data_IF_240711996850
#
_entry.id   IF_240711996850
#
_cell.length_a   1.000
_cell.length_b   1.000
_cell.length_c   1.000
_cell.angle_alpha   90.00
_cell.angle_beta   90.00
_cell.angle_gamma   90.00
#
_symmetry.space_group_name_H-M   'P 1'
#
loop_
_entity.id
_entity.type
_entity.pdbx_description
1 polymer ?
#
# COMPACT_ATOMS: atom_id res chain seq x y z
N UNK A 1 4.14 21.71 2.79
CA UNK A 1 2.99 21.63 1.58
C UNK A 1 3.22 19.84 0.45
N UNK A 2 1.81 19.41 -0.16
CA UNK A 2 2.00 18.41 -0.39
C UNK A 2 1.02 18.85 -1.24
N UNK A 3 1.61 18.93 -2.76
CA UNK A 3 1.00 19.03 -3.81
C UNK A 3 0.43 17.30 -5.00
N UNK A 4 -0.81 17.28 -4.78
CA UNK A 4 -1.10 16.34 -5.57
C UNK A 4 -1.18 16.37 -7.39
N UNK A 5 -0.09 15.72 -7.49
CA UNK A 5 0.13 15.44 -9.08
C UNK A 5 -0.85 15.42 -9.58
N UNK A 6 -1.80 15.88 -10.56
CA UNK A 6 -2.58 15.62 -11.40
C UNK A 6 -2.22 14.83 -12.37
N UNK A 7 -2.73 13.53 -13.07
CA UNK A 7 -2.17 12.90 -14.51
C UNK A 7 -2.89 13.70 -15.52
N UNK A 8 -2.86 14.44 -16.76
CA UNK A 8 -3.13 14.79 -17.75
C UNK A 8 -2.79 13.94 -18.86
N UNK A 9 -3.80 14.14 -19.93
CA UNK A 9 -3.41 13.65 -21.52
C UNK A 9 -3.85 12.10 -20.88
N UNK A 10 -2.94 11.15 -21.76
CA UNK A 10 -2.98 9.40 -21.66
C UNK A 10 -3.71 8.80 -20.82
N UNK A 11 -2.25 9.45 -19.45
CA UNK A 11 -2.08 9.12 -18.12
C UNK A 11 -3.47 9.95 -17.24
N UNK A 12 -4.56 9.90 -17.93
CA UNK A 12 -5.38 10.60 -16.87
C UNK A 12 -6.78 9.91 -16.97
N UNK A 13 -7.50 10.21 -15.88
CA UNK A 13 -8.57 9.06 -15.59
C UNK A 13 -9.80 8.96 -16.34
N UNK A 14 -9.98 9.73 -17.49
CA UNK A 14 -10.82 9.92 -18.65
C UNK A 14 -10.17 9.07 -19.83
N UNK A 15 -8.80 8.80 -20.11
CA UNK A 15 -8.40 8.24 -20.97
C UNK A 15 -8.11 6.66 -20.70
N UNK A 16 -8.70 6.44 -19.58
CA UNK A 16 -8.46 4.69 -18.57
C UNK A 16 -8.48 3.54 -19.19
N UNK A 17 -9.55 3.22 -20.56
CA UNK A 17 -10.42 2.60 -21.36
C UNK A 17 -9.03 2.39 -22.20
N UNK A 18 -8.72 3.73 -23.27
CA UNK A 18 -7.37 3.92 -24.16
C UNK A 18 -6.34 3.12 -23.24
N UNK A 19 -6.04 3.56 -22.39
CA UNK A 19 -4.49 3.05 -21.67
C UNK A 19 -4.49 1.29 -21.68
N UNK A 20 -5.81 0.77 -21.45
CA UNK A 20 -6.46 -0.63 -20.65
C UNK A 20 -6.14 -1.11 -22.58
N UNK A 21 -6.84 -0.49 -23.29
CA UNK A 21 -6.55 -1.40 -24.93
C UNK A 21 -5.29 -1.45 -25.39
N UNK A 22 -4.67 -0.08 -25.17
CA UNK A 22 -2.69 -0.20 -25.76
C UNK A 22 -1.98 -1.35 -24.46
N UNK A 23 -2.68 -1.33 -22.93
CA UNK A 23 -1.91 -2.31 -22.38
C UNK A 23 -2.17 -3.72 -22.65
N UNK A 24 -3.36 -3.82 -23.15
CA UNK A 24 -3.15 -5.09 -23.44
C UNK A 24 -3.37 -5.69 -25.06
N UNK A 25 -3.04 -4.45 -25.94
CA UNK A 25 -2.11 -4.79 -27.11
C UNK A 25 -0.51 -5.42 -26.89
N UNK A 26 0.12 -4.28 -25.91
CA UNK A 26 1.19 -4.68 -25.52
C UNK A 26 1.42 -6.20 -24.50
N UNK A 27 0.65 -7.02 -24.48
CA UNK A 27 0.72 -7.89 -23.58
C UNK A 27 0.32 -7.83 -22.23
N UNK A 28 0.54 -6.47 -22.03
CA UNK A 28 0.49 -6.05 -20.09
C UNK A 28 -0.80 -6.72 -19.50
N UNK A 29 -0.68 -7.63 -18.82
CA UNK A 29 -1.88 -8.23 -18.14
C UNK A 29 -2.37 -7.32 -16.82
N UNK A 30 -3.25 -6.51 -16.77
CA UNK A 30 -3.20 -5.68 -16.18
C UNK A 30 -4.77 -6.42 -14.74
N UNK A 31 -4.38 -7.89 -15.25
CA UNK A 31 -5.29 -8.55 -14.26
C UNK A 31 -4.40 -8.81 -12.89
N UNK A 32 -4.35 -8.44 -11.54
CA UNK A 32 -3.66 -8.59 -10.71
C UNK A 32 -2.36 -7.76 -10.43
N UNK A 33 -2.17 -6.46 -10.51
CA UNK A 33 -1.36 -6.17 -9.29
C UNK A 33 -2.05 -5.76 -8.36
N UNK A 34 -2.21 -6.96 -7.33
CA UNK A 34 -2.21 -6.45 -5.60
C UNK A 34 -1.31 -5.39 -5.42
N UNK A 35 -2.00 -4.19 -5.08
CA UNK A 35 -0.92 -3.33 -4.22
C UNK A 35 -0.34 -3.93 -3.19
N UNK A 36 0.79 -4.43 -3.51
CA UNK A 36 1.66 -4.95 -2.65
C UNK A 36 1.06 -3.52 -1.14
N UNK A 37 0.65 -4.08 -0.34
CA UNK A 37 0.60 -3.21 1.16
C UNK A 37 1.93 -2.69 0.88
N UNK A 38 2.13 -1.17 0.99
CA UNK A 38 2.94 -0.53 1.44
C UNK A 38 3.14 -0.34 3.10
N UNK A 39 3.92 -1.72 3.41
CA UNK A 39 4.96 -1.74 4.31
C UNK A 39 6.05 -1.23 4.03
N UNK A 40 6.78 -0.82 4.67
CA UNK A 40 8.37 -0.50 4.08
C UNK A 40 9.22 -1.86 3.61
N UNK A 41 10.03 -2.09 2.84
CA UNK A 41 10.52 -2.82 2.12
C UNK A 41 11.02 -3.92 3.59
N UNK A 42 11.60 -3.78 4.48
CA UNK A 42 11.77 -4.24 5.81
C UNK A 42 11.47 -5.18 6.10
N UNK A 43 9.73 -4.86 6.11
CA UNK A 43 8.86 -5.68 6.74
C UNK A 43 8.82 -6.92 6.25
N UNK A 44 8.94 -7.41 4.64
CA UNK A 44 9.27 -8.42 4.08
C UNK A 44 10.43 -9.62 3.28
N UNK A 45 11.34 -9.15 4.13
CA UNK A 45 12.50 -10.12 4.54
C UNK A 45 12.03 -11.03 4.72
N UNK A 46 11.93 -11.76 4.67
CA UNK A 46 11.26 -13.43 5.31
C UNK A 46 12.03 -13.56 6.54
N UNK A 47 14.10 -13.35 6.42
CA UNK A 47 14.52 -13.84 7.59
C UNK A 47 15.65 -12.25 8.45
N UNK A 48 14.43 -11.60 8.35
CA UNK A 48 15.03 -10.39 9.23
C UNK A 48 14.28 -10.54 10.19
N UNK A 49 14.69 -10.61 11.49
CA UNK A 49 13.96 -10.69 12.85
C UNK A 49 14.02 -9.31 13.48
N UNK A 50 13.02 -8.45 12.94
CA UNK A 50 12.63 -7.17 13.82
C UNK A 50 13.06 -6.78 15.28
N UNK A 51 12.69 -7.80 15.79
CA UNK A 51 13.29 -7.60 17.09
C UNK A 51 14.71 -7.60 17.38
N UNK A 52 15.58 -7.96 16.69
CA UNK A 52 17.06 -8.27 17.13
C UNK A 52 17.54 -6.47 16.41
N UNK A 53 18.59 -6.35 17.82
CA UNK A 53 19.62 -4.88 17.03
C UNK A 53 20.27 -5.79 15.84
N UNK A 54 19.78 -4.37 15.21
CA UNK A 54 20.65 -4.74 13.85
C UNK A 54 22.47 -4.15 14.44
N UNK A 55 22.65 -3.59 15.09
CA UNK A 55 24.36 -3.30 15.28
C UNK A 55 24.95 -4.58 15.76
N UNK A 56 24.60 -5.28 17.09
CA UNK A 56 25.13 -6.19 17.65
C UNK A 56 24.54 -7.38 17.37
N UNK A 57 23.55 -8.11 16.55
CA UNK A 57 22.88 -9.15 16.25
C UNK A 57 22.76 -10.17 17.16
N UNK A 58 22.81 -9.69 18.40
CA UNK A 58 22.27 -10.34 19.91
C UNK A 58 21.35 -9.68 21.15
N UNK A 59 21.35 -7.96 20.84
CA UNK A 59 20.24 -7.69 21.87
C UNK A 59 19.24 -7.78 21.11
N UNK A 60 18.03 -7.45 21.84
CA UNK A 60 16.62 -7.57 21.86
C UNK A 60 15.83 -6.21 22.11
N UNK A 61 15.26 -6.02 20.59
CA UNK A 61 14.71 -4.29 20.51
C UNK A 61 13.18 -4.63 21.43
N UNK A 62 12.98 -4.10 22.30
CA UNK A 62 11.66 -3.24 23.02
C UNK A 62 11.50 -2.00 22.64
N UNK A 63 9.97 -2.23 22.15
CA UNK A 63 9.51 -1.06 22.03
C UNK A 63 8.94 -0.19 23.54
N UNK A 64 9.05 1.55 23.36
CA UNK A 64 9.19 2.16 24.42
C UNK A 64 7.61 2.81 24.21
N UNK A 65 7.42 3.17 23.34
CA UNK A 65 6.66 4.12 22.90
C UNK A 65 5.62 3.42 21.70
N UNK A 66 4.59 3.82 21.47
CA UNK A 66 3.61 3.08 20.19
C UNK A 66 2.81 4.26 20.27
N UNK A 67 2.66 4.72 18.95
CA UNK A 67 2.04 5.80 18.30
C UNK A 67 0.84 4.92 17.34
N UNK A 68 -0.39 4.81 17.91
CA UNK A 68 -1.15 4.45 17.18
C UNK A 68 -1.98 5.23 15.50
N UNK A 69 -1.69 4.50 14.68
CA UNK A 69 -2.37 5.35 13.60
C UNK A 69 -3.77 5.81 13.81
N UNK A 70 -3.54 7.18 13.71
CA UNK A 70 -4.89 8.27 13.65
C UNK A 70 -6.43 7.82 12.83
N UNK A 71 -6.46 5.95 12.85
CA UNK A 71 -7.56 5.69 12.17
C UNK A 71 -8.44 5.79 12.37
N UNK A 72 -9.43 6.09 11.48
CA UNK A 72 -10.91 7.00 11.87
C UNK A 72 -11.91 6.01 12.80
N UNK A 73 -12.17 6.01 13.63
CA UNK A 73 -13.47 5.34 14.62
C UNK A 73 -14.12 3.94 14.09
N UNK A 74 -14.09 2.74 14.58
CA UNK A 74 -14.56 1.59 14.11
C UNK A 74 -15.59 1.68 13.75
N UNK A 75 -16.29 2.23 13.85
CA UNK A 75 -18.17 2.96 13.54
C UNK A 75 -17.95 3.34 12.38
N UNK A 76 -16.97 4.36 11.57
CA UNK A 76 -16.81 4.36 10.27
C UNK A 76 -16.31 3.60 9.61
N UNK A 77 -15.36 2.56 9.86
CA UNK A 77 -15.16 1.39 9.20
C UNK A 77 -15.53 0.48 9.20
N UNK A 78 -16.91 -0.01 9.89
CA UNK A 78 -17.85 -0.92 9.92
C UNK A 78 -18.91 -0.48 8.48
N UNK A 79 -19.32 0.85 8.57
CA UNK A 79 -20.43 1.07 7.61
C UNK A 79 -19.71 1.41 6.16
N UNK A 80 -18.41 1.30 5.80
CA UNK A 80 -17.68 1.58 4.89
C UNK A 80 -17.30 -0.27 4.34
N UNK A 81 -17.05 -0.82 5.78
CA UNK A 81 -17.32 -2.18 5.04
C UNK A 81 -18.31 -3.16 4.77
N UNK A 82 -19.78 -2.42 4.97
CA UNK A 82 -21.10 -3.30 5.11
C UNK A 82 -21.63 -2.58 3.67
N UNK A 83 -21.04 -1.74 2.85
CA UNK A 83 -21.15 -1.23 1.72
C UNK A 83 -20.33 -1.71 0.27
N UNK A 84 -19.16 -2.52 1.02
CA UNK A 84 -18.16 -2.49 0.00
C UNK A 84 -18.71 -4.25 -0.50
N UNK A 85 -19.36 -4.60 0.14
CA UNK A 85 -19.85 -6.27 0.64
C UNK A 85 -21.38 -6.66 -0.56
N UNK A 86 -21.96 -6.04 -1.25
CA UNK A 86 -22.79 -5.50 -2.45
C UNK A 86 -21.95 -5.47 -3.91
#
# INVERSE_FOLDING_TARGET
>A
MFVKIRHYGFLSRRNKEELRAFQQEQGINSTGIQKEKHGDPLYFQEDYNINICPCCHKGTLITILYFAANAPPSTINNKLKAHAKT
#
